data_IF_265442713513
#
_entry.id   IF_265442713513
#
_cell.length_a   1.000
_cell.length_b   1.000
_cell.length_c   1.000
_cell.angle_alpha   90.00
_cell.angle_beta   90.00
_cell.angle_gamma   90.00
#
_symmetry.space_group_name_H-M   'P 1'
#
loop_
_entity.id
_entity.type
_entity.pdbx_description
1 polymer ?
#
# COMPACT_ATOMS: atom_id res chain seq x y z
N UNK A 1 -1.05 6.61 14.67
CA UNK A 1 -0.65 6.47 13.41
C UNK A 1 -0.42 5.40 12.12
N UNK A 2 -1.74 5.28 11.71
CA UNK A 2 -1.72 3.61 11.14
C UNK A 2 -0.67 3.79 10.41
N UNK A 3 -0.05 2.41 9.70
CA UNK A 3 1.06 2.36 8.78
C UNK A 3 0.49 2.49 7.43
N UNK A 4 1.49 3.28 6.61
CA UNK A 4 1.33 2.84 5.20
C UNK A 4 2.00 2.00 4.23
N UNK A 5 1.22 1.81 3.68
CA UNK A 5 1.38 0.60 2.63
C UNK A 5 1.13 0.77 1.74
N UNK A 6 2.04 0.94 0.54
CA UNK A 6 2.58 0.99 -1.05
C UNK A 6 2.31 0.01 -1.45
N UNK A 7 2.40 -0.57 -3.35
CA UNK A 7 2.91 -1.27 -3.95
C UNK A 7 2.33 -1.32 -5.60
N UNK A 8 3.32 -0.97 -6.12
CA UNK A 8 3.25 -0.33 -7.85
C UNK A 8 3.40 -1.91 -8.32
N UNK A 9 3.04 -1.32 -10.14
CA UNK A 9 2.87 -2.09 -11.06
C UNK A 9 4.25 -1.58 -12.02
N UNK A 10 4.24 -2.77 -13.03
CA UNK A 10 5.44 -3.06 -14.05
C UNK A 10 6.01 -1.72 -15.10
N UNK A 11 6.93 -1.81 -15.40
CA UNK A 11 7.93 -0.41 -15.74
C UNK A 11 7.83 -0.23 -17.41
N UNK A 12 8.12 1.06 -17.63
CA UNK A 12 8.52 1.94 -18.94
C UNK A 12 8.66 3.35 -18.74
N UNK A 13 10.11 4.04 -19.08
CA UNK A 13 10.33 5.45 -19.97
C UNK A 13 10.20 6.98 -18.97
N UNK A 14 9.92 7.90 -19.88
CA UNK A 14 9.80 9.35 -19.25
C UNK A 14 9.34 10.20 -20.59
N UNK A 15 8.97 11.52 -20.67
CA UNK A 15 8.66 12.60 -21.23
C UNK A 15 8.50 14.24 -21.12
N UNK A 16 8.72 15.32 -21.68
CA UNK A 16 8.84 16.90 -21.47
C UNK A 16 7.57 17.75 -21.38
N UNK A 17 7.88 19.14 -21.20
CA UNK A 17 7.04 19.96 -20.50
C UNK A 17 5.79 20.80 -21.22
N UNK A 18 5.26 20.65 -22.08
CA UNK A 18 3.65 20.49 -22.43
C UNK A 18 3.11 20.02 -23.44
N UNK A 19 2.56 18.83 -22.92
CA UNK A 19 1.87 18.03 -23.37
C UNK A 19 0.72 17.41 -22.74
N UNK A 20 -0.66 17.27 -23.03
CA UNK A 20 -1.54 16.40 -22.30
C UNK A 20 -0.94 15.54 -21.43
N UNK A 21 -1.62 15.37 -20.01
CA UNK A 21 -0.91 14.26 -18.80
C UNK A 21 -0.56 13.10 -19.23
N UNK A 22 0.48 13.08 -18.93
CA UNK A 22 1.40 11.66 -19.87
C UNK A 22 0.98 10.61 -19.05
N UNK A 23 0.56 9.53 -19.88
CA UNK A 23 0.16 8.31 -19.35
C UNK A 23 1.45 7.33 -18.89
N UNK A 24 1.39 7.69 -17.68
CA UNK A 24 2.98 7.64 -16.59
C UNK A 24 4.26 7.01 -17.39
N UNK A 25 4.69 7.90 -18.59
CA UNK A 25 5.80 7.18 -19.02
C UNK A 25 7.22 6.65 -18.67
N UNK A 26 6.95 6.25 -17.36
CA UNK A 26 7.87 6.21 -16.46
C UNK A 26 7.21 4.69 -15.62
N UNK A 27 8.00 3.85 -15.29
CA UNK A 27 8.02 2.87 -14.20
C UNK A 27 6.78 3.44 -13.53
N UNK A 28 6.07 2.53 -12.88
CA UNK A 28 5.64 2.26 -11.47
C UNK A 28 6.68 1.99 -10.49
N UNK A 29 6.75 3.16 -9.65
CA UNK A 29 8.11 2.84 -8.74
C UNK A 29 8.09 3.13 -7.32
N UNK A 30 8.30 1.98 -6.43
CA UNK A 30 8.30 2.37 -5.55
C UNK A 30 9.32 2.83 -4.55
N UNK A 31 9.74 4.34 -3.68
CA UNK A 31 10.69 4.30 -2.77
C UNK A 31 10.45 4.08 -1.62
N UNK A 32 11.02 3.99 -0.72
CA UNK A 32 11.22 3.89 0.79
C UNK A 32 12.07 5.35 0.92
N UNK A 33 11.72 6.18 1.69
CA UNK A 33 12.96 7.39 1.81
C UNK A 33 12.42 7.82 3.61
N UNK A 34 13.80 7.91 3.98
CA UNK A 34 13.57 8.28 5.61
C UNK A 34 14.39 9.76 5.82
N UNK A 35 14.21 10.04 7.27
CA UNK A 35 14.92 11.43 7.53
C UNK A 35 16.68 11.40 7.34
N UNK A 36 17.26 10.07 8.00
CA UNK A 36 18.86 10.20 7.58
C UNK A 36 19.22 9.99 5.95
N UNK A 37 18.08 10.48 5.04
CA UNK A 37 18.22 10.49 3.34
C UNK A 37 18.41 9.28 3.55
N UNK A 38 18.32 8.30 3.64
CA UNK A 38 17.86 6.57 2.77
C UNK A 38 16.82 7.12 1.50
N UNK A 39 17.22 5.90 0.39
CA UNK A 39 16.46 6.23 -0.68
C UNK A 39 16.64 4.55 -1.31
N UNK A 40 15.80 3.55 -0.92
CA UNK A 40 15.35 2.43 -1.44
C UNK A 40 14.50 1.98 -2.01
N UNK A 41 14.61 1.99 -3.53
CA UNK A 41 13.70 1.05 -4.19
C UNK A 41 12.88 -0.23 -3.79
N UNK A 42 11.72 -0.40 -4.02
CA UNK A 42 11.69 -1.85 -3.72
C UNK A 42 10.41 -2.32 -4.27
N UNK A 43 9.72 -3.07 -4.22
CA UNK A 43 8.01 -3.93 -4.83
C UNK A 43 7.31 -3.44 -3.55
N UNK A 44 7.37 -3.84 -2.28
CA UNK A 44 6.52 -3.55 -1.15
C UNK A 44 6.95 -2.86 0.20
N UNK A 45 6.66 -1.60 1.00
CA UNK A 45 7.40 -1.25 2.33
C UNK A 45 5.88 -1.17 2.49
N UNK A 46 6.48 -1.44 4.76
CA UNK A 46 5.49 -0.95 5.55
C UNK A 46 6.55 -0.06 6.37
N UNK A 47 5.86 1.31 6.73
CA UNK A 47 6.32 1.86 7.83
C UNK A 47 5.48 2.57 9.11
N UNK A 48 6.02 2.70 10.13
CA UNK A 48 5.81 2.84 11.31
C UNK A 48 5.82 2.11 12.55
N UNK A 49 5.05 1.88 13.77
CA UNK A 49 5.01 1.11 14.42
C UNK A 49 4.27 -0.25 14.40
N UNK A 50 3.40 -0.19 13.55
CA UNK A 50 2.53 -1.42 13.43
C UNK A 50 3.03 -1.85 12.09
N UNK A 51 4.64 -1.81 11.39
CA UNK A 51 5.14 -2.30 10.25
C UNK A 51 5.20 -3.69 10.71
N UNK A 52 5.55 -4.18 11.70
CA UNK A 52 6.03 -6.04 11.82
C UNK A 52 4.96 -6.13 11.26
N UNK A 53 3.74 -6.27 11.87
CA UNK A 53 2.52 -6.77 12.10
C UNK A 53 1.42 -6.61 10.36
N UNK A 54 1.96 -5.79 9.60
CA UNK A 54 1.99 -5.41 8.52
C UNK A 54 2.75 -6.40 7.61
N UNK A 55 3.99 -6.73 7.39
CA UNK A 55 4.70 -7.49 7.06
C UNK A 55 4.44 -8.53 7.16
N UNK A 56 3.94 -9.03 8.39
CA UNK A 56 3.81 -10.73 8.47
C UNK A 56 2.23 -11.16 7.81
N UNK A 57 1.79 -10.46 7.35
CA UNK A 57 0.11 -10.50 6.33
C UNK A 57 0.95 -10.63 5.05
N UNK A 58 1.78 -9.20 4.64
CA UNK A 58 2.44 -8.75 3.35
C UNK A 58 2.99 -9.99 3.08
N UNK A 59 4.22 -10.48 3.24
CA UNK A 59 5.37 -11.17 3.46
C UNK A 59 4.56 -12.86 2.47
N UNK A 60 3.14 -13.09 3.69
CA UNK A 60 2.68 -14.05 3.32
C UNK A 60 1.41 -14.41 2.07
N UNK A 61 0.97 -12.89 1.08
CA UNK A 61 0.45 -12.94 0.39
C UNK A 61 1.22 -12.38 -1.02
N UNK A 62 2.63 -11.73 -0.81
CA UNK A 62 3.29 -11.58 -1.94
C UNK A 62 4.13 -12.70 -2.37
N UNK A 63 3.66 -14.16 -1.79
CA UNK A 63 4.91 -15.27 -1.99
C UNK A 63 4.16 -15.70 -3.46
N UNK A 64 3.10 -15.40 -4.11
CA UNK A 64 2.94 -15.86 -4.99
C UNK A 64 2.37 -14.62 -6.13
N UNK A 65 2.16 -14.61 -7.25
CA UNK A 65 2.18 -13.41 -8.17
C UNK A 65 0.41 -13.30 -7.81
N UNK A 66 0.02 -12.05 -7.48
CA UNK A 66 -1.05 -11.67 -7.11
C UNK A 66 -2.35 -12.07 -8.27
N UNK A 67 -3.23 -12.46 -8.22
CA UNK A 67 -3.54 -12.82 -9.50
C UNK A 67 -5.10 -12.00 -9.71
N UNK A 68 -5.36 -10.93 -8.54
CA UNK A 68 -6.13 -9.74 -9.01
C UNK A 68 -5.74 -8.46 -8.53
N UNK A 69 -6.11 -7.37 -8.84
CA UNK A 69 -6.37 -6.35 -8.45
C UNK A 69 -6.96 -5.99 -7.06
N UNK A 70 -8.16 -7.08 -6.95
CA UNK A 70 -9.18 -7.21 -5.97
C UNK A 70 -8.35 -7.94 -4.37
N UNK A 71 -7.94 -8.93 -5.02
CA UNK A 71 -6.85 -9.96 -4.23
C UNK A 71 -5.94 -9.02 -3.50
N UNK A 72 -5.08 -8.06 -3.89
CA UNK A 72 -4.00 -6.82 -3.61
C UNK A 72 -4.41 -6.03 -2.84
N UNK A 73 -5.91 -5.54 -3.39
CA UNK A 73 -6.54 -4.82 -1.92
C UNK A 73 -7.06 -5.37 -0.73
N UNK A 74 -7.75 -6.38 -0.75
CA UNK A 74 -8.02 -7.10 0.21
C UNK A 74 -6.82 -7.36 1.37
N UNK A 75 -5.83 -7.72 0.73
CA UNK A 75 -4.41 -7.94 1.27
C UNK A 75 -3.64 -6.62 1.23
N UNK A 76 -4.05 -5.84 0.94
CA UNK A 76 -3.40 -4.52 1.54
C UNK A 76 -4.22 -4.04 3.20
N UNK A 77 -5.96 -4.25 2.68
CA UNK A 77 -6.81 -3.83 3.52
C UNK A 77 -6.66 -4.94 5.06
N UNK A 78 -6.11 -6.03 4.89
CA UNK A 78 -6.09 -7.20 5.93
C UNK A 78 -4.45 -6.89 6.37
N UNK A 79 -3.52 -6.25 5.91
CA UNK A 79 -2.58 -6.23 6.83
C UNK A 79 -2.29 -4.99 7.09
N UNK A 80 -2.75 -4.21 6.98
CA UNK A 80 -3.36 -2.77 7.95
C UNK A 80 -4.39 -3.07 9.03
N UNK A 81 -5.03 -3.65 8.96
CA UNK A 81 -6.45 -4.12 9.84
C UNK A 81 -5.36 -4.53 11.01
N UNK A 82 -4.64 -5.71 10.70
CA UNK A 82 -4.30 -6.99 11.73
C UNK A 82 -2.78 -6.26 12.74
N UNK A 83 -2.57 -5.18 11.53
CA UNK A 83 -1.49 -4.20 12.88
C UNK A 83 -2.28 -2.88 13.52
N UNK A 84 -3.36 -2.77 13.13
CA UNK A 84 -4.09 -1.83 13.73
C UNK A 84 -4.94 -2.55 14.98
N UNK A 85 -4.93 -4.05 15.15
CA UNK A 85 -5.77 -4.64 16.48
C UNK A 85 -4.36 -4.58 16.96
N UNK A 86 -3.22 -4.54 16.95
CA UNK A 86 -2.08 -5.55 18.01
C UNK A 86 -1.34 -4.27 17.90
N UNK A 87 -1.02 -2.81 16.97
CA UNK A 87 -0.19 -1.99 17.84
C UNK A 87 -1.02 -0.48 18.37
N UNK A 88 -0.84 -0.55 19.64
CA UNK A 88 -1.51 0.50 20.41
C UNK A 88 -1.61 1.83 19.28
N UNK A 89 -0.87 2.07 19.02
CA UNK A 89 -0.15 3.37 18.31
C UNK A 89 -1.04 3.76 16.80
N UNK A 90 -1.71 2.45 16.23
CA UNK A 90 -2.55 1.88 15.21
C UNK A 90 -3.59 2.09 15.35
N UNK A 91 -4.54 2.63 14.04
CA UNK A 91 -6.19 2.35 14.66
C UNK A 91 -6.43 3.46 13.57
N UNK A 92 -8.22 3.47 14.58
CA UNK A 92 -9.34 4.87 13.59
C UNK A 92 -9.38 4.41 12.12
N UNK A 93 -8.88 4.18 11.14
CA UNK A 93 -9.50 3.78 9.76
C UNK A 93 -8.39 3.53 8.69
N UNK A 94 -8.94 2.55 7.82
CA UNK A 94 -7.78 1.86 6.79
C UNK A 94 -8.47 2.03 5.65
N UNK A 95 -7.42 3.06 5.41
CA UNK A 95 -7.82 3.78 3.63
C UNK A 95 -6.71 2.95 2.72
N UNK A 96 -7.27 2.35 1.90
CA UNK A 96 -6.44 1.73 0.58
C UNK A 96 -7.27 2.52 -0.59
N UNK A 97 -5.58 2.73 -1.26
CA UNK A 97 -5.68 3.44 -2.30
C UNK A 97 -4.95 2.69 -3.36
N UNK A 98 -5.13 3.00 -4.57
CA UNK A 98 -4.67 2.60 -5.81
C UNK A 98 -4.13 3.46 -6.99
N UNK A 99 -2.81 3.00 -7.37
CA UNK A 99 -2.08 3.97 -8.18
C UNK A 99 -1.93 3.20 -9.17
N UNK A 100 -2.14 4.31 -10.35
CA UNK A 100 -2.12 3.44 -11.89
C UNK A 100 -1.92 4.53 -13.19
N UNK A 101 -2.06 4.13 -14.72
CA UNK A 101 -1.62 5.23 -15.63
C UNK A 101 -2.11 6.33 -14.98
N UNK A 102 -3.16 6.73 -15.07
CA UNK A 102 -3.95 7.95 -14.96
C UNK A 102 -3.56 8.67 -13.48
N UNK A 103 -2.96 8.30 -12.91
CA UNK A 103 -3.06 8.78 -11.07
C UNK A 103 -3.43 8.19 -10.22
N UNK A 104 -3.65 8.49 -8.91
CA UNK A 104 -4.17 7.32 -8.00
C UNK A 104 -5.91 7.24 -7.72
N UNK A 105 -6.72 6.71 -7.39
CA UNK A 105 -7.56 6.58 -6.58
C UNK A 105 -8.04 5.83 -5.56
N UNK A 106 -8.50 6.54 -4.79
CA UNK A 106 -8.74 6.27 -2.89
C UNK A 106 -10.13 4.71 -3.92
N UNK A 107 -9.94 3.76 -3.23
CA UNK A 107 -10.52 2.57 -3.52
C UNK A 107 -11.46 1.97 -2.16
N UNK A 108 -11.34 2.77 -0.99
CA UNK A 108 -11.65 2.32 0.63
C UNK A 108 -11.22 3.48 1.51
N UNK A 109 -12.32 3.07 2.20
CA UNK A 109 -11.86 4.61 3.68
C UNK A 109 -12.83 3.71 4.80
N UNK A 110 -11.92 2.50 5.42
CA UNK A 110 -12.96 1.47 6.03
C UNK A 110 -12.70 1.85 7.54
N UNK A 111 -14.04 1.96 8.44
CA UNK A 111 -13.41 2.11 9.60
C UNK A 111 -12.96 0.80 10.56
N UNK A 112 -11.87 0.84 11.39
CA UNK A 112 -10.92 -0.48 12.04
C UNK A 112 -12.16 -1.36 12.48
N UNK A 113 -13.16 -0.56 13.34
CA UNK A 113 -14.21 -1.54 13.92
C UNK A 113 -15.43 -2.40 13.50
N UNK A 114 -15.48 -1.18 11.96
CA UNK A 114 -16.58 -2.18 10.86
C UNK A 114 -15.50 -3.30 10.29
N UNK A 115 -14.32 -3.36 10.33
CA UNK A 115 -13.48 -4.21 9.88
C UNK A 115 -13.04 -5.38 11.12
N UNK A 116 -13.44 -5.34 12.27
CA UNK A 116 -12.76 -6.09 13.39
C UNK A 116 -14.42 -7.11 13.18
N UNK A 117 -15.96 -6.61 13.04
CA UNK A 117 -17.03 -7.25 12.93
C UNK A 117 -16.70 -8.30 11.80
N UNK A 118 -16.58 -7.40 10.45
CA UNK A 118 -15.81 -8.60 9.20
C UNK A 118 -15.47 -9.38 9.22
N UNK A 119 -13.70 -9.36 10.17
CA UNK A 119 -12.91 -9.88 9.97
C UNK A 119 -12.39 -10.84 11.38
N UNK A 120 -13.20 -10.26 12.97
CA UNK A 120 -13.45 -11.09 13.62
C UNK A 120 -14.45 -12.18 14.15
N UNK A 121 -14.36 -12.49 13.12
CA UNK A 121 -14.68 -14.61 12.78
C UNK A 121 -13.66 -15.71 12.63
#
# INVERSE_FOLDING_TARGET
NAPKLVATPPKSVATPPNSPPRPFLSPPGLYYVDSEGQRVAGSAFAVGSGSSYAYGVLDRGLAEPVASEEEALALARRAIFQAATRDAYSGDSVRVLQVGPQGWRQVSCDCVAQLHERYGK
#
